data_IF_437837783159
#
_entry.id   IF_437837783159
#
_cell.length_a   1.000
_cell.length_b   1.000
_cell.length_c   1.000
_cell.angle_alpha   90.00
_cell.angle_beta   90.00
_cell.angle_gamma   90.00
#
_symmetry.space_group_name_H-M   'P 1'
#
loop_
_entity.id
_entity.type
_entity.pdbx_description
1 polymer ?
#
# COMPACT_ATOMS: atom_id res chain seq x y z
N UNK A 1 -48.28 -28.36 27.65
CA UNK A 1 -48.11 -27.39 28.37
C UNK A 1 -46.84 -26.37 27.91
N UNK A 2 -47.17 -25.45 27.58
CA UNK A 2 -46.27 -24.45 26.13
C UNK A 2 -46.26 -23.51 27.14
N UNK A 3 -45.10 -23.18 27.38
CA UNK A 3 -44.12 -21.83 27.58
C UNK A 3 -43.91 -20.87 26.74
N UNK A 4 -44.51 -20.05 26.06
CA UNK A 4 -44.58 -18.83 25.44
C UNK A 4 -43.53 -18.04 26.25
N UNK A 5 -42.23 -17.76 25.46
CA UNK A 5 -40.88 -16.99 25.94
C UNK A 5 -41.61 -15.78 24.92
N UNK A 6 -41.65 -14.09 25.87
CA UNK A 6 -42.02 -13.50 25.59
C UNK A 6 -40.88 -12.45 25.26
N UNK A 7 -40.76 -11.90 23.88
CA UNK A 7 -39.31 -10.98 23.28
C UNK A 7 -39.99 -9.58 23.66
N UNK A 8 -38.67 -8.88 24.84
CA UNK A 8 -38.87 -7.53 25.32
C UNK A 8 -38.21 -6.57 24.33
N UNK A 9 -38.93 -5.98 23.40
CA UNK A 9 -38.39 -4.68 22.80
C UNK A 9 -37.64 -3.31 23.59
N UNK A 10 -36.48 -3.21 23.88
CA UNK A 10 -35.84 -2.47 24.07
C UNK A 10 -35.48 -0.86 23.64
N UNK A 11 -37.04 -0.04 23.51
CA UNK A 11 -37.25 0.96 22.86
C UNK A 11 -36.35 2.42 23.31
N UNK A 12 -35.14 2.54 22.64
CA UNK A 12 -34.39 3.97 23.21
C UNK A 12 -34.85 5.31 22.77
N UNK A 13 -35.82 5.93 23.52
CA UNK A 13 -36.41 7.10 23.31
C UNK A 13 -34.92 8.09 23.04
N UNK A 14 -34.69 8.47 22.29
CA UNK A 14 -33.78 9.97 21.77
C UNK A 14 -34.69 11.34 21.90
N UNK A 15 -33.86 12.01 22.74
CA UNK A 15 -34.49 13.38 23.38
C UNK A 15 -34.11 14.57 22.01
N UNK A 16 -34.58 15.60 21.51
CA UNK A 16 -34.01 16.26 20.88
C UNK A 16 -33.32 17.18 22.02
N UNK A 17 -31.89 17.50 21.69
CA UNK A 17 -31.37 18.19 22.27
C UNK A 17 -31.14 19.72 21.37
N UNK A 18 -31.00 21.39 22.09
CA UNK A 18 -31.37 22.23 21.64
C UNK A 18 -30.40 23.24 20.98
N UNK A 19 -30.57 23.87 19.82
CA UNK A 19 -29.58 24.60 18.95
C UNK A 19 -29.00 25.40 19.67
N UNK A 20 -27.79 25.11 19.72
CA UNK A 20 -26.82 26.44 20.64
C UNK A 20 -26.06 26.40 19.32
N UNK A 21 -26.58 27.89 18.81
CA UNK A 21 -25.47 28.24 17.55
C UNK A 21 -24.06 28.92 18.47
N UNK A 22 -22.60 28.47 18.01
CA UNK A 22 -21.81 28.94 18.16
C UNK A 22 -20.62 28.55 16.93
N UNK A 23 -20.66 30.35 16.48
CA UNK A 23 -19.53 30.09 15.39
C UNK A 23 -17.87 30.09 15.61
N UNK A 24 -17.85 28.83 15.33
CA UNK A 24 -16.41 28.95 15.45
C UNK A 24 -16.05 28.67 14.64
N UNK A 25 -15.06 30.14 14.16
CA UNK A 25 -14.16 30.41 12.91
C UNK A 25 -13.29 29.39 13.17
N UNK A 26 -13.38 28.45 11.61
CA UNK A 26 -12.23 27.47 11.26
C UNK A 26 -10.88 28.20 11.12
N UNK A 27 -9.80 27.86 11.54
CA UNK A 27 -8.57 28.48 10.62
C UNK A 27 -8.84 27.84 9.72
N UNK A 28 -8.62 28.46 8.37
CA UNK A 28 -8.25 28.12 7.23
C UNK A 28 -6.65 27.57 7.14
N UNK A 29 -6.33 26.55 7.44
CA UNK A 29 -5.21 26.05 6.40
C UNK A 29 -5.34 26.29 4.81
N UNK A 30 -4.03 27.18 4.81
CA UNK A 30 -3.32 27.98 3.43
C UNK A 30 -2.40 26.08 3.39
N UNK A 31 -3.08 24.85 3.24
CA UNK A 31 -2.46 24.31 2.15
C UNK A 31 -2.05 24.61 1.07
N UNK A 32 -1.03 25.60 0.97
CA UNK A 32 -0.63 25.64 -0.24
C UNK A 32 -0.27 24.42 -1.13
N UNK A 33 -1.30 24.20 -2.41
CA UNK A 33 -0.92 23.08 -3.25
C UNK A 33 0.57 22.97 -3.70
N UNK A 34 1.09 21.88 -3.75
CA UNK A 34 2.34 21.74 -4.50
C UNK A 34 1.99 22.49 -5.70
N UNK A 35 2.86 23.42 -5.64
CA UNK A 35 3.40 24.10 -6.96
C UNK A 35 4.18 22.89 -7.98
N UNK A 36 3.24 22.95 -9.18
CA UNK A 36 3.88 22.45 -10.17
C UNK A 36 5.40 23.32 -11.02
N UNK A 37 6.32 22.75 -10.11
CA UNK A 37 7.13 23.02 -10.55
C UNK A 37 8.10 21.91 -10.39
N UNK A 38 8.68 21.62 -12.38
CA UNK A 38 9.44 20.73 -12.53
C UNK A 38 10.97 20.58 -11.71
N UNK A 39 11.22 19.40 -10.79
CA UNK A 39 12.51 19.57 -10.54
C UNK A 39 13.60 19.88 -11.60
N UNK A 40 14.64 20.21 -11.47
CA UNK A 40 15.59 20.43 -12.43
C UNK A 40 16.32 18.94 -12.23
N UNK A 41 17.48 18.48 -12.87
CA UNK A 41 17.62 17.11 -12.91
C UNK A 41 18.66 17.46 -12.01
N UNK A 42 19.32 17.93 -11.56
CA UNK A 42 20.12 18.17 -10.63
C UNK A 42 19.67 17.89 -8.79
N UNK A 43 18.63 19.04 -8.60
CA UNK A 43 17.76 18.75 -7.74
C UNK A 43 17.06 17.23 -7.53
N UNK A 44 16.50 16.52 -8.56
CA UNK A 44 16.17 15.39 -8.95
C UNK A 44 16.89 14.16 -8.43
N UNK A 45 18.36 14.27 -8.43
CA UNK A 45 19.09 13.11 -8.40
C UNK A 45 19.57 13.35 -7.16
N UNK A 46 20.10 14.63 -6.52
CA UNK A 46 20.26 15.00 -5.16
C UNK A 46 19.09 14.01 -4.21
N UNK A 47 18.03 14.78 -4.21
CA UNK A 47 16.76 14.18 -3.96
C UNK A 47 16.77 12.49 -3.57
N UNK A 48 17.15 11.81 -5.14
CA UNK A 48 16.78 10.84 -5.15
C UNK A 48 18.17 10.09 -4.44
N UNK A 49 19.18 10.48 -4.00
CA UNK A 49 20.37 9.94 -3.80
C UNK A 49 19.93 9.88 -2.04
N UNK A 50 19.78 11.15 -1.75
CA UNK A 50 19.15 10.88 -0.18
C UNK A 50 18.02 9.93 0.04
N UNK A 51 16.42 9.93 -0.82
CA UNK A 51 16.16 8.24 -0.61
C UNK A 51 16.37 7.35 -0.99
N UNK A 52 17.58 7.24 -1.35
CA UNK A 52 18.21 5.87 -1.44
C UNK A 52 19.21 5.36 -0.18
N UNK A 53 19.84 6.16 0.23
CA UNK A 53 20.47 6.40 1.57
C UNK A 53 19.37 6.24 2.58
N UNK A 54 18.23 6.48 2.84
CA UNK A 54 17.22 5.98 3.80
C UNK A 54 16.66 5.01 3.61
N UNK A 55 16.38 4.15 2.04
CA UNK A 55 16.47 3.29 1.90
C UNK A 55 17.35 2.37 2.36
N UNK A 56 18.16 2.03 2.31
CA UNK A 56 19.72 1.10 2.98
C UNK A 56 19.83 1.44 4.12
N UNK A 57 18.97 2.48 5.05
CA UNK A 57 19.22 2.43 6.88
C UNK A 57 17.62 1.52 6.59
N UNK A 58 16.62 1.73 6.18
CA UNK A 58 15.22 0.76 6.14
C UNK A 58 15.93 -0.17 5.53
N UNK A 59 16.62 -0.59 4.85
CA UNK A 59 17.08 -2.77 4.89
C UNK A 59 17.36 -2.75 5.91
N UNK A 60 18.82 -2.47 7.02
CA UNK A 60 19.16 -2.66 7.81
C UNK A 60 18.65 -2.81 9.27
N UNK A 61 17.45 -1.94 9.01
CA UNK A 61 16.66 -2.35 10.17
C UNK A 61 15.73 -3.53 10.34
N UNK A 62 15.37 -3.62 9.07
CA UNK A 62 14.02 -4.87 8.76
C UNK A 62 14.83 -6.19 9.24
N UNK A 63 16.06 -6.31 8.35
CA UNK A 63 16.94 -7.12 8.69
C UNK A 63 17.17 -7.67 10.12
N UNK A 64 17.59 -6.42 11.31
CA UNK A 64 18.03 -6.71 12.45
C UNK A 64 16.22 -7.13 13.48
N UNK A 65 14.98 -6.73 12.93
CA UNK A 65 14.11 -6.66 13.20
C UNK A 65 13.39 -7.95 13.48
N UNK A 66 13.62 -8.50 11.83
CA UNK A 66 13.32 -9.78 11.53
C UNK A 66 11.81 -9.89 10.56
N UNK A 67 12.01 -8.13 10.00
CA UNK A 67 10.83 -7.55 9.67
C UNK A 67 10.11 -8.14 8.02
N UNK A 68 8.86 -8.59 7.76
CA UNK A 68 8.22 -8.73 6.41
C UNK A 68 8.26 -7.61 5.40
N UNK A 69 8.66 -7.27 4.54
CA UNK A 69 8.11 -5.74 3.41
C UNK A 69 7.79 -6.68 2.37
N UNK A 70 6.30 -5.96 1.94
CA UNK A 70 5.78 -6.52 1.05
C UNK A 70 5.47 -5.13 0.12
N UNK A 71 6.05 -4.57 -0.65
CA UNK A 71 5.88 -3.28 -2.05
C UNK A 71 4.53 -3.91 -2.99
N UNK A 72 3.64 -3.52 -3.01
CA UNK A 72 2.64 -3.32 -4.34
C UNK A 72 3.00 -2.56 -5.24
N UNK A 73 2.74 -2.82 -6.54
CA UNK A 73 3.39 -1.37 -7.68
C UNK A 73 1.59 -1.56 -8.41
N UNK A 74 0.94 -0.57 -8.68
CA UNK A 74 0.02 -1.12 -9.12
C UNK A 74 -0.16 0.15 -10.18
N UNK A 75 -1.01 0.13 -11.39
CA UNK A 75 -1.24 1.14 -12.24
C UNK A 75 -1.08 0.84 -13.76
N UNK A 76 -1.56 1.61 -14.73
CA UNK A 76 -1.18 1.34 -16.06
C UNK A 76 0.25 1.14 -16.96
N UNK A 77 -0.16 0.31 -18.08
CA UNK A 77 1.20 0.70 -18.72
C UNK A 77 1.87 2.01 -18.87
N UNK A 78 3.18 1.67 -18.96
CA UNK A 78 3.71 2.65 -19.19
C UNK A 78 4.08 3.96 -17.88
N UNK A 79 3.08 3.50 -16.92
CA UNK A 79 2.90 4.32 -15.70
C UNK A 79 4.58 4.48 -14.86
N UNK A 80 5.41 4.54 -15.59
CA UNK A 80 6.78 4.50 -15.35
C UNK A 80 7.28 3.43 -13.48
N UNK A 81 6.25 2.16 -13.24
CA UNK A 81 6.52 1.38 -12.39
C UNK A 81 8.03 0.90 -12.38
N UNK A 82 8.70 0.60 -13.58
CA UNK A 82 9.80 -0.30 -14.00
C UNK A 82 10.88 0.56 -13.24
N UNK A 83 10.78 1.50 -13.67
CA UNK A 83 11.73 2.98 -13.82
C UNK A 83 11.68 3.06 -11.83
N UNK A 84 10.65 3.34 -11.10
CA UNK A 84 10.23 3.08 -9.83
C UNK A 84 11.30 2.40 -8.87
N UNK A 85 10.69 1.05 -9.71
CA UNK A 85 11.28 -0.45 -9.05
C UNK A 85 12.61 -0.18 -9.09
N UNK A 86 12.87 -0.07 -9.80
CA UNK A 86 14.69 -0.39 -10.34
C UNK A 86 15.48 1.08 -9.66
N UNK A 87 15.51 2.33 -9.33
CA UNK A 87 15.71 3.26 -8.78
C UNK A 87 15.56 2.90 -6.77
N UNK A 88 14.73 1.95 -6.47
CA UNK A 88 14.59 1.75 -4.94
C UNK A 88 15.19 0.40 -4.60
N UNK A 89 15.51 -0.51 -6.24
CA UNK A 89 16.36 -1.53 -5.45
C UNK A 89 18.12 -1.26 -6.14
N UNK A 90 18.42 0.00 -6.43
CA UNK A 90 19.38 0.12 -6.97
C UNK A 90 20.39 -0.26 -6.04
N UNK A 91 20.49 0.28 -4.99
CA UNK A 91 21.31 0.18 -3.87
C UNK A 91 21.16 -0.91 -2.51
N UNK A 92 19.80 -1.54 -2.62
CA UNK A 92 19.94 -2.71 -1.65
C UNK A 92 20.53 -3.92 -1.82
N UNK A 93 20.82 -4.85 -1.15
CA UNK A 93 21.05 -6.14 -1.37
C UNK A 93 20.59 -7.38 -2.09
N UNK A 94 20.59 -7.97 -3.00
CA UNK A 94 19.56 -8.64 -3.89
C UNK A 94 19.47 -9.85 -2.80
N UNK A 95 20.35 -10.38 -1.72
CA UNK A 95 19.93 -11.21 -0.89
C UNK A 95 18.66 -11.41 -0.13
N UNK A 96 18.57 -10.15 0.39
CA UNK A 96 16.91 -9.61 0.80
C UNK A 96 16.17 -9.12 0.48
N UNK A 97 16.61 -8.51 -1.04
CA UNK A 97 15.64 -7.52 -1.64
C UNK A 97 15.12 -8.42 -3.19
N UNK A 98 13.75 -8.79 -3.44
CA UNK A 98 13.55 -9.63 -4.69
C UNK A 98 12.34 -8.61 -5.08
N UNK A 99 12.48 -8.91 -6.93
CA UNK A 99 11.31 -8.05 -7.58
C UNK A 99 10.70 -9.24 -8.16
N UNK A 100 9.20 -9.15 -8.22
CA UNK A 100 8.83 -10.61 -8.43
C UNK A 100 7.75 -9.48 -9.94
N UNK A 101 7.81 -9.60 -10.88
CA UNK A 101 6.68 -9.85 -11.79
C UNK A 101 6.11 -10.87 -12.70
N UNK A 102 4.96 -11.08 -12.51
CA UNK A 102 4.44 -12.19 -12.91
C UNK A 102 3.78 -11.87 -14.38
N UNK A 103 4.13 -13.12 -15.31
CA UNK A 103 3.53 -12.71 -16.51
C UNK A 103 1.69 -13.34 -16.57
N UNK A 104 1.67 -13.32 -17.50
CA UNK A 104 -0.10 -14.19 -17.57
C UNK A 104 -0.36 -15.36 -17.08
N UNK A 105 -1.17 -15.90 -16.53
CA UNK A 105 -1.71 -16.64 -15.81
C UNK A 105 -1.77 -17.56 -16.66
N UNK A 106 -0.85 -19.28 -16.41
CA UNK A 106 -1.40 -20.19 -17.64
C UNK A 106 -3.01 -20.66 -17.19
N UNK A 107 -3.22 -21.32 -18.04
CA UNK A 107 -4.51 -22.25 -17.57
C UNK A 107 -4.88 -22.95 -16.68
N UNK A 108 -3.26 -23.63 -16.10
CA UNK A 108 -3.55 -23.77 -14.62
C UNK A 108 -3.61 -23.44 -13.55
N UNK A 109 -3.19 -22.43 -13.25
CA UNK A 109 -3.35 -21.44 -12.66
C UNK A 109 -4.81 -20.58 -12.66
N UNK A 110 -5.27 -20.28 -13.79
CA UNK A 110 -6.91 -20.07 -14.27
C UNK A 110 -8.03 -20.63 -13.15
N UNK A 111 -7.24 -22.07 -13.42
CA UNK A 111 -8.81 -23.17 -12.79
C UNK A 111 -8.42 -22.97 -11.25
N UNK A 112 -7.33 -22.77 -10.63
CA UNK A 112 -7.16 -22.66 -9.61
C UNK A 112 -7.21 -21.40 -8.66
N UNK A 113 -7.16 -21.38 -7.46
CA UNK A 113 -7.35 -20.32 -6.51
C UNK A 113 -6.34 -19.19 -6.98
N UNK A 114 -6.81 -17.82 -7.56
CA UNK A 114 -5.93 -16.98 -8.43
C UNK A 114 -4.41 -16.60 -7.13
N UNK A 115 -4.66 -16.15 -6.27
CA UNK A 115 -3.69 -15.87 -4.92
C UNK A 115 -3.12 -16.63 -4.90
N UNK A 116 -3.00 -18.10 -5.44
CA UNK A 116 -2.03 -19.22 -4.79
C UNK A 116 -0.68 -18.87 -5.69
N UNK A 117 -0.82 -18.29 -6.93
CA UNK A 117 0.61 -17.99 -7.73
C UNK A 117 1.02 -17.11 -7.19
N UNK A 118 0.72 -16.11 -6.44
CA UNK A 118 1.65 -15.46 -5.09
C UNK A 118 2.45 -15.84 -4.23
N UNK A 119 1.55 -16.92 -3.69
CA UNK A 119 1.89 -17.69 -2.29
C UNK A 119 3.72 -18.08 -2.24
N UNK A 120 4.18 -18.20 -3.26
CA UNK A 120 5.48 -19.17 -3.02
C UNK A 120 6.66 -17.42 -3.19
N UNK A 121 5.94 -16.33 -3.81
CA UNK A 121 6.75 -15.06 -3.84
C UNK A 121 6.27 -14.37 -2.48
N UNK A 122 5.35 -14.20 -1.18
CA UNK A 122 5.58 -13.65 -0.21
C UNK A 122 6.90 -13.54 0.44
N UNK A 123 6.74 -11.97 1.48
CA UNK A 123 8.41 -12.63 1.73
C UNK A 123 8.26 -13.33 2.97
N UNK A 124 9.43 -13.33 3.17
CA UNK A 124 9.89 -14.37 4.56
C UNK A 124 10.47 -13.52 5.90
N UNK A 125 10.44 -13.59 7.21
CA UNK A 125 11.70 -12.93 7.61
C UNK A 125 12.95 -12.12 7.11
N UNK A 126 13.08 -11.04 7.84
CA UNK A 126 14.05 -10.22 6.85
C UNK A 126 14.17 -10.07 5.23
N UNK A 127 13.25 -9.96 4.60
CA UNK A 127 12.96 -10.37 3.17
C UNK A 127 11.87 -8.41 2.93
N UNK A 128 12.58 -8.12 2.01
CA UNK A 128 11.41 -6.97 0.95
C UNK A 128 11.08 -7.39 -0.63
N UNK A 129 10.07 -7.60 -1.18
CA UNK A 129 9.55 -7.66 -2.03
C UNK A 129 8.76 -6.98 -2.37
N UNK A 130 9.72 -6.62 -3.79
CA UNK A 130 8.56 -6.26 -4.16
C UNK A 130 7.80 -6.53 -5.48
N UNK A 131 6.30 -6.02 -5.96
CA UNK A 131 5.72 -6.74 -6.75
C UNK A 131 5.34 -5.73 -7.76
N UNK A 132 5.84 -6.01 -9.05
CA UNK A 132 5.54 -5.14 -9.99
C UNK A 132 4.16 -5.79 -10.89
N UNK A 133 2.90 -5.38 -10.63
CA UNK A 133 1.50 -5.75 -10.24
C UNK A 133 1.30 -7.01 -9.18
N UNK A 134 0.16 -7.28 -9.20
CA UNK A 134 -0.20 -7.97 -8.16
C UNK A 134 -1.48 -8.68 -8.18
N UNK A 135 -2.23 -9.43 -7.32
CA UNK A 135 -3.43 -9.86 -7.59
C UNK A 135 -4.60 -8.93 -7.79
N UNK A 136 -4.33 -7.93 -7.36
CA UNK A 136 -5.28 -6.50 -7.68
C UNK A 136 -5.20 -6.05 -8.84
N UNK A 137 -4.63 -6.92 -10.12
CA UNK A 137 -4.16 -6.16 -11.11
C UNK A 137 -5.86 -7.42 -12.39
N UNK A 138 -6.68 -8.02 -11.51
CA UNK A 138 -7.68 -9.12 -12.11
C UNK A 138 -8.89 -8.20 -11.03
N UNK A 139 -8.52 -7.55 -10.34
CA UNK A 139 -9.85 -6.30 -10.10
C UNK A 139 -10.32 -5.76 -10.81
N UNK A 140 -8.92 -5.24 -11.44
CA UNK A 140 -9.13 -3.58 -12.36
C UNK A 140 -8.72 -3.44 -13.38
N UNK A 141 -8.28 -4.48 -14.43
CA UNK A 141 -7.59 -4.80 -15.47
C UNK A 141 -7.88 -5.84 -16.28
N UNK A 142 -8.03 -7.32 -15.92
CA UNK A 142 -8.93 -8.51 -16.03
C UNK A 142 -10.34 -8.61 -15.67
#
# INVERSE_FOLDING_TARGET
>A
MSKKHKKQENRVKISPRDDGASTATAPTSDAAAPSDRSLSREEYEAQLHVLQVELVKLQRHFIRCQDRILVVLEGRDAAGKDGSIKRIVEYLSPRETRVVALGKPSDRERSGWYFQRYVPHLPVAEELVLFNRSWYNRAGVE
#
